data_IF_782626896827
#
_entry.id   IF_782626896827
#
_cell.length_a   1.000
_cell.length_b   1.000
_cell.length_c   1.000
_cell.angle_alpha   90.00
_cell.angle_beta   90.00
_cell.angle_gamma   90.00
#
_symmetry.space_group_name_H-M   'P 1'
#
loop_
_entity.id
_entity.type
_entity.pdbx_description
1 polymer ?
#
# COMPACT_ATOMS: atom_id res chain seq x y z
N UNK A 1 -8.70 9.31 22.46
CA UNK A 1 -8.53 9.19 21.30
C UNK A 1 -7.17 8.61 21.04
N UNK A 2 -5.67 8.49 21.41
CA UNK A 2 -4.59 7.78 21.23
C UNK A 2 -4.34 7.12 21.67
N UNK A 3 -5.10 6.12 22.34
CA UNK A 3 -5.26 4.56 22.40
C UNK A 3 -5.56 3.64 21.36
N UNK A 4 -6.53 4.27 20.60
CA UNK A 4 -7.27 3.39 19.42
C UNK A 4 -6.23 3.09 17.96
N UNK A 5 -5.37 4.14 18.00
CA UNK A 5 -4.86 4.86 16.62
C UNK A 5 -3.00 4.03 16.98
N UNK A 6 -2.89 3.81 18.67
CA UNK A 6 -1.86 2.68 18.91
C UNK A 6 -1.78 1.72 18.40
N UNK A 7 -3.24 1.01 18.97
CA UNK A 7 -3.83 -0.25 18.76
C UNK A 7 -3.43 -0.74 17.02
N UNK A 8 -4.61 0.37 16.44
CA UNK A 8 -4.67 0.13 14.49
C UNK A 8 -3.18 0.36 14.08
N UNK A 9 -2.30 0.89 14.21
CA UNK A 9 -0.68 0.82 14.26
C UNK A 9 -0.07 0.01 14.38
N UNK A 10 -0.19 -0.72 15.24
CA UNK A 10 0.06 -2.03 15.81
C UNK A 10 0.03 -3.23 14.94
N UNK A 11 -1.78 -3.05 14.99
CA UNK A 11 -2.18 -4.44 13.73
C UNK A 11 -2.09 -4.39 12.57
N UNK A 12 -1.25 -3.10 12.31
CA UNK A 12 -0.99 -2.84 10.31
C UNK A 12 0.12 -3.17 10.51
N UNK A 13 1.14 -3.65 11.37
CA UNK A 13 2.22 -3.78 11.46
C UNK A 13 3.09 -5.57 12.22
N UNK A 14 1.30 -5.77 12.25
CA UNK A 14 1.67 -7.52 12.88
C UNK A 14 1.74 -8.34 11.91
N UNK A 15 3.10 -9.30 11.56
CA UNK A 15 3.45 -10.12 10.78
C UNK A 15 2.54 -11.31 10.79
N UNK A 16 1.75 -11.74 11.73
CA UNK A 16 0.90 -12.34 11.66
C UNK A 16 -0.67 -12.59 11.16
N UNK A 17 -1.17 -11.19 11.20
CA UNK A 17 -2.09 -10.62 10.90
C UNK A 17 -1.76 -10.61 9.05
N UNK A 18 -0.57 -10.26 9.15
CA UNK A 18 -0.24 -10.05 7.42
C UNK A 18 0.08 -10.79 6.64
N UNK A 19 0.70 -12.05 7.10
CA UNK A 19 0.72 -12.87 6.69
C UNK A 19 0.03 -13.90 6.55
N UNK A 20 -1.30 -14.24 7.58
CA UNK A 20 -2.14 -15.42 7.82
C UNK A 20 -3.60 -14.85 7.53
N UNK A 21 -4.01 -13.45 6.92
CA UNK A 21 -5.19 -12.94 6.92
C UNK A 21 -5.24 -12.24 5.48
N UNK A 22 -4.15 -10.39 5.93
CA UNK A 22 -4.28 -9.61 4.84
C UNK A 22 -3.99 -10.02 3.87
N UNK A 23 -2.95 -10.89 3.68
CA UNK A 23 -2.36 -11.03 2.38
C UNK A 23 -1.80 -12.82 2.25
N UNK A 24 -2.94 -13.16 3.24
CA UNK A 24 -2.86 -15.07 2.88
C UNK A 24 -2.67 -15.32 1.18
N UNK A 25 -3.71 -14.62 0.98
CA UNK A 25 -3.14 -14.77 -1.05
C UNK A 25 -3.81 -13.29 -1.64
N UNK A 26 -3.84 -12.86 -2.74
CA UNK A 26 -4.20 -12.06 -3.45
C UNK A 26 -5.52 -11.31 -3.45
N UNK A 27 -6.37 -11.97 -2.84
CA UNK A 27 -8.00 -11.35 -2.76
C UNK A 27 -7.97 -10.05 -2.42
N UNK A 28 -7.49 -9.49 -1.06
CA UNK A 28 -7.61 -8.51 -0.38
C UNK A 28 -7.09 -7.36 -0.87
N UNK A 29 -5.34 -7.90 -1.22
CA UNK A 29 -4.80 -6.92 -2.17
C UNK A 29 -5.70 -6.31 -4.10
N UNK A 30 -5.60 -7.76 -4.50
CA UNK A 30 -6.83 -7.04 -6.24
C UNK A 30 -7.35 -6.12 -5.58
N UNK A 31 -8.84 -6.22 -4.23
CA UNK A 31 -9.47 -5.48 -4.04
C UNK A 31 -9.25 -4.09 -3.73
N UNK A 32 -7.96 -4.07 -2.90
CA UNK A 32 -7.67 -2.70 -3.14
C UNK A 32 -7.31 -1.94 -3.86
N UNK A 33 -6.90 -2.87 -4.55
CA UNK A 33 -6.24 -1.93 -6.14
C UNK A 33 -6.83 -2.19 -7.29
N UNK A 34 -8.18 -2.68 -6.98
CA UNK A 34 -9.18 -2.48 -7.98
C UNK A 34 -9.86 -1.41 -8.47
N UNK A 35 -10.17 -0.61 -7.20
CA UNK A 35 -10.74 0.86 -7.16
C UNK A 35 -10.25 1.81 -7.61
N UNK A 36 -8.70 1.59 -8.29
CA UNK A 36 -8.29 2.53 -9.12
C UNK A 36 -8.09 2.59 -10.96
N UNK A 37 -8.77 1.74 -11.08
CA UNK A 37 -9.63 1.46 -12.51
C UNK A 37 -10.16 2.96 -12.91
N UNK A 38 -11.10 3.14 -11.53
CA UNK A 38 -11.82 4.34 -11.93
C UNK A 38 -11.27 5.68 -11.50
N UNK A 39 -9.66 5.78 -11.49
CA UNK A 39 -9.07 7.44 -11.35
C UNK A 39 -8.84 7.62 -12.60
N UNK A 40 -9.12 9.15 -12.57
CA UNK A 40 -8.69 10.04 -13.82
C UNK A 40 -7.74 11.42 -13.15
N UNK A 41 -6.98 11.65 -13.55
CA UNK A 41 -5.93 11.00 -14.57
C UNK A 41 -5.84 9.07 -14.62
N UNK A 42 -5.50 8.46 -15.16
CA UNK A 42 -5.30 7.20 -15.05
C UNK A 42 -3.07 7.12 -15.04
N UNK A 43 -2.99 6.58 -13.84
CA UNK A 43 -1.23 5.86 -13.50
C UNK A 43 -0.62 4.84 -14.50
N UNK A 44 -0.20 4.47 -14.85
CA UNK A 44 0.28 2.92 -15.37
C UNK A 44 1.58 3.16 -14.67
N UNK A 45 1.25 2.51 -12.81
CA UNK A 45 2.08 2.53 -12.00
C UNK A 45 3.75 2.07 -11.95
N UNK A 46 3.45 0.50 -12.87
CA UNK A 46 4.65 0.44 -12.77
C UNK A 46 5.37 0.57 -14.19
N UNK A 47 5.27 1.54 -15.30
CA UNK A 47 5.73 2.05 -15.88
C UNK A 47 6.48 3.30 -15.63
N UNK A 48 5.85 3.87 -14.50
CA UNK A 48 6.49 5.22 -13.93
C UNK A 48 7.67 4.22 -12.93
N UNK A 49 7.61 3.38 -12.24
CA UNK A 49 8.61 2.59 -11.44
C UNK A 49 10.03 2.34 -12.60
N UNK A 50 9.21 1.56 -13.67
CA UNK A 50 10.47 1.81 -15.39
C UNK A 50 11.04 2.53 -15.63
N UNK A 51 10.22 3.70 -16.02
CA UNK A 51 11.23 4.94 -15.99
C UNK A 51 12.30 5.60 -15.04
N UNK A 52 12.44 5.35 -13.93
CA UNK A 52 12.92 5.98 -12.55
C UNK A 52 13.90 4.87 -12.86
N UNK A 53 13.86 3.31 -13.06
CA UNK A 53 14.82 2.57 -13.17
C UNK A 53 15.89 2.69 -14.59
N UNK A 54 15.74 3.74 -15.40
CA UNK A 54 16.10 3.76 -16.71
C UNK A 54 17.85 4.36 -16.56
N UNK A 55 18.65 2.98 -16.94
CA UNK A 55 20.17 2.87 -16.67
C UNK A 55 20.37 2.24 -15.76
N UNK A 56 19.53 1.40 -14.63
CA UNK A 56 19.93 0.74 -14.13
C UNK A 56 19.87 -0.77 -14.77
N UNK A 57 20.94 -1.34 -14.53
CA UNK A 57 21.56 -3.29 -14.98
C UNK A 57 21.29 -3.48 -13.49
N UNK A 58 21.25 -5.37 -13.34
CA UNK A 58 21.64 -5.92 -12.97
C UNK A 58 20.62 -6.56 -11.65
N UNK A 59 21.07 -6.39 -10.27
CA UNK A 59 19.77 -6.93 -9.71
C UNK A 59 18.81 -5.88 -9.11
N UNK A 60 17.61 -6.10 -9.12
CA UNK A 60 16.78 -5.72 -8.73
C UNK A 60 15.81 -6.65 -7.63
N UNK A 61 15.43 -6.20 -6.77
CA UNK A 61 14.52 -6.41 -5.29
C UNK A 61 13.56 -5.76 -5.13
N UNK A 62 12.30 -6.44 -5.41
CA UNK A 62 11.00 -5.78 -5.01
C UNK A 62 10.61 -6.62 -3.61
N UNK A 63 11.06 -5.96 -2.74
CA UNK A 63 10.61 -5.81 -1.24
C UNK A 63 9.28 -5.72 -0.78
N UNK A 64 8.14 -6.92 -0.25
CA UNK A 64 6.77 -6.74 -0.12
C UNK A 64 6.31 -6.27 -1.42
N UNK A 65 6.98 -7.60 -2.59
CA UNK A 65 6.05 -7.76 -3.91
C UNK A 65 4.91 -8.09 -3.99
N UNK A 66 4.23 -7.80 -2.80
CA UNK A 66 2.68 -8.54 -2.67
C UNK A 66 2.48 -9.75 -3.86
N UNK A 67 0.87 -9.23 -4.89
CA UNK A 67 0.71 -10.44 -6.07
C UNK A 67 1.59 -10.33 -7.18
N UNK A 68 2.48 -9.75 -6.90
CA UNK A 68 4.11 -9.63 -8.46
C UNK A 68 3.59 -8.71 -9.56
N UNK A 69 2.89 -7.80 -9.31
CA UNK A 69 1.95 -6.92 -10.56
C UNK A 69 3.82 -5.89 -11.13
N UNK A 70 4.52 -5.03 -10.16
CA UNK A 70 5.55 -4.96 -10.56
C UNK A 70 6.39 -6.21 -11.37
N UNK A 71 6.59 -6.90 -10.44
CA UNK A 71 8.11 -8.51 -11.14
C UNK A 71 7.82 -8.65 -12.37
N UNK A 72 6.07 -9.38 -12.46
CA UNK A 72 6.18 -9.87 -13.93
C UNK A 72 6.00 -8.08 -14.94
N UNK A 73 5.87 -7.33 -14.98
CA UNK A 73 5.98 -6.25 -15.26
C UNK A 73 7.34 -5.99 -15.92
N UNK A 74 8.24 -5.88 -15.10
CA UNK A 74 10.03 -5.79 -14.74
C UNK A 74 9.96 -7.07 -15.71
N UNK A 75 9.89 -8.21 -15.28
CA UNK A 75 10.33 -9.21 -16.46
C UNK A 75 9.89 -9.59 -17.92
N UNK A 76 9.05 -8.59 -18.38
CA UNK A 76 8.52 -8.52 -19.48
C UNK A 76 9.09 -7.16 -19.88
N UNK A 77 9.32 -6.15 -19.60
CA UNK A 77 9.35 -5.17 -20.53
C UNK A 77 11.18 -4.66 -20.43
N UNK A 78 12.25 -5.34 -19.28
CA UNK A 78 13.36 -5.39 -18.99
C UNK A 78 13.69 -6.88 -18.65
N UNK A 79 13.88 -7.71 -19.72
CA UNK A 79 14.54 -8.99 -19.23
C UNK A 79 15.91 -8.61 -19.01
N UNK A 80 16.99 -8.34 -19.07
CA UNK A 80 18.13 -7.74 -18.75
C UNK A 80 18.53 -8.24 -17.55
N UNK A 81 17.30 -7.36 -16.34
CA UNK A 81 17.66 -7.47 -15.11
C UNK A 81 17.04 -8.41 -14.36
N UNK A 82 17.83 -8.93 -13.51
CA UNK A 82 17.81 -9.55 -12.37
C UNK A 82 15.99 -9.60 -11.28
N UNK A 83 15.21 -9.65 -11.48
CA UNK A 83 14.16 -9.01 -10.63
C UNK A 83 13.67 -10.28 -9.92
N UNK A 84 14.23 -9.86 -8.48
CA UNK A 84 13.71 -11.12 -7.35
C UNK A 84 12.18 -10.23 -6.35
N UNK A 85 11.44 -11.13 -6.52
CA UNK A 85 10.33 -10.56 -5.62
C UNK A 85 10.33 -10.90 -4.33
N UNK A 86 10.44 -10.55 -3.50
CA UNK A 86 9.93 -10.89 -1.94
C UNK A 86 8.74 -10.12 -0.86
N UNK A 87 8.38 -11.25 -0.22
CA UNK A 87 7.25 -11.26 0.45
C UNK A 87 7.05 -11.71 1.87
N UNK A 88 6.79 -11.32 3.03
CA UNK A 88 6.79 -12.35 4.28
C UNK A 88 5.22 -13.30 4.30
N UNK A 89 4.55 -13.17 3.22
CA UNK A 89 3.61 -13.80 3.00
C UNK A 89 3.95 -15.03 2.29
N UNK A 90 4.46 -16.26 2.41
CA UNK A 90 4.09 -17.53 1.67
C UNK A 90 3.52 -17.86 1.00
N UNK A 91 1.41 -17.39 1.10
CA UNK A 91 0.51 -17.37 0.56
C UNK A 91 0.58 -16.42 -0.86
N UNK A 92 0.53 -15.09 -0.39
CA UNK A 92 0.97 -14.20 -1.73
C UNK A 92 1.21 -14.54 -2.70
N UNK A 93 2.47 -15.12 -2.71
CA UNK A 93 4.14 -15.09 -3.53
C UNK A 93 3.71 -16.58 -4.45
N UNK A 94 2.58 -17.34 -3.57
CA UNK A 94 1.99 -18.74 -4.73
C UNK A 94 1.97 -18.67 -6.01
N UNK A 95 1.06 -17.48 -6.59
CA UNK A 95 0.87 -17.30 -7.93
C UNK A 95 2.01 -16.05 -8.87
N UNK A 96 2.99 -15.95 -7.88
CA UNK A 96 4.63 -14.78 -8.71
C UNK A 96 5.11 -15.47 -9.45
N UNK A 97 5.53 -15.09 -10.12
CA UNK A 97 6.62 -15.58 -10.89
C UNK A 97 7.89 -15.26 -10.79
N UNK A 98 8.30 -16.36 -10.67
CA UNK A 98 9.98 -17.06 -10.01
C UNK A 98 11.41 -16.15 -10.85
N UNK A 99 12.21 -15.30 -10.02
CA UNK A 99 12.51 -16.05 -8.70
C UNK A 99 12.02 -14.97 -7.63
N UNK A 100 11.13 -15.87 -6.82
CA UNK A 100 10.54 -15.33 -5.30
C UNK A 100 11.10 -15.83 -4.17
N UNK A 101 11.21 -15.12 -3.28
CA UNK A 101 11.68 -15.47 -1.75
C UNK A 101 10.63 -15.16 -0.66
N UNK A 102 10.33 -15.76 0.41
CA UNK A 102 9.66 -15.54 1.81
C UNK A 102 10.83 -14.64 2.27
N UNK A 103 10.55 -13.21 2.84
CA UNK A 103 11.61 -12.71 3.74
C UNK A 103 10.63 -11.83 4.39
N UNK A 104 11.34 -11.50 5.71
CA UNK A 104 11.21 -10.08 6.50
C UNK A 104 12.13 -9.11 6.15
N UNK A 105 11.40 -7.40 5.43
CA UNK A 105 12.00 -6.20 5.30
C UNK A 105 12.79 -6.38 6.16
N UNK A 106 12.82 -6.45 7.28
CA UNK A 106 13.98 -5.70 8.43
C UNK A 106 14.97 -6.88 8.36
N UNK A 107 15.10 -7.98 7.76
CA UNK A 107 16.27 -9.07 7.78
C UNK A 107 16.53 -9.48 6.55
N UNK A 108 16.93 -8.78 5.76
CA UNK A 108 16.77 -9.22 3.86
C UNK A 108 18.12 -10.28 3.84
N UNK A 109 17.65 -11.09 3.57
CA UNK A 109 18.81 -12.54 3.21
C UNK A 109 20.27 -12.14 2.14
N UNK A 110 19.99 -11.02 1.85
CA UNK A 110 21.37 -10.75 1.06
C UNK A 110 22.12 -9.78 1.44
N UNK A 111 23.85 -9.92 0.78
CA UNK A 111 24.73 -9.27 1.56
C UNK A 111 24.72 -7.65 1.27
N UNK A 112 25.83 -7.16 2.08
CA UNK A 112 25.87 -5.70 2.00
C UNK A 112 26.30 -5.13 0.37
N UNK A 113 25.31 -4.18 -0.48
CA UNK A 113 26.21 -3.58 -1.45
C UNK A 113 26.26 -4.34 -2.52
N UNK A 114 25.00 -5.30 -2.55
CA UNK A 114 24.44 -6.48 -3.54
C UNK A 114 23.90 -6.43 -4.35
N UNK A 115 22.25 -4.92 -4.12
CA UNK A 115 21.54 -5.12 -5.26
C UNK A 115 21.67 -3.42 -6.28
N UNK A 116 21.26 -3.44 -7.53
CA UNK A 116 21.66 -2.36 -7.91
C UNK A 116 20.47 -1.44 -7.69
N UNK A 117 18.88 -2.01 -7.46
CA UNK A 117 17.78 -1.07 -7.21
C UNK A 117 17.18 -2.07 -6.32
N UNK A 118 16.49 -1.22 -5.54
CA UNK A 118 15.45 -1.59 -4.83
C UNK A 118 14.10 -0.93 -4.62
N UNK A 119 12.79 -1.80 -4.87
CA UNK A 119 11.45 -1.62 -4.90
C UNK A 119 10.72 -1.65 -3.33
N UNK A 120 10.29 -0.89 -2.89
CA UNK A 120 9.25 -0.59 -1.73
C UNK A 120 7.85 -0.19 -1.82
N UNK A 121 7.35 -0.87 -2.47
CA UNK A 121 6.45 -0.08 -3.12
C UNK A 121 4.76 -0.79 -2.10
N UNK A 122 4.23 0.30 -1.63
CA UNK A 122 2.89 0.72 -0.78
C UNK A 122 3.33 -0.76 0.29
N UNK A 123 4.64 -0.60 1.38
CA UNK A 123 4.55 -1.97 1.97
C UNK A 123 5.48 -1.18 3.47
N UNK A 124 6.40 0.10 3.47
CA UNK A 124 6.82 0.60 4.35
C UNK A 124 5.87 0.87 5.84
N UNK A 125 4.90 0.81 5.74
CA UNK A 125 3.72 1.21 6.49
C UNK A 125 3.49 -0.37 7.03
N UNK A 126 4.05 -1.27 6.94
CA UNK A 126 3.66 -2.99 7.23
C UNK A 126 4.98 -3.43 7.80
N UNK A 127 5.56 -2.55 8.16
CA UNK A 127 6.96 -2.90 8.85
C UNK A 127 7.01 -2.68 10.48
N UNK A 128 7.27 -3.15 11.35
CA UNK A 128 7.26 -2.66 13.06
C UNK A 128 8.18 -1.69 13.38
N UNK A 129 9.49 -1.87 12.43
CA UNK A 129 9.92 -0.74 12.76
C UNK A 129 10.35 -0.28 10.99
N UNK A 130 9.96 0.88 10.98
CA UNK A 130 10.40 1.61 9.98
C UNK A 130 12.04 2.04 9.76
N UNK A 131 11.95 2.60 10.86
CA UNK A 131 13.90 2.90 10.26
C UNK A 131 14.88 1.88 10.36
N UNK A 132 14.97 1.18 10.92
CA UNK A 132 15.52 -0.50 11.18
C UNK A 132 15.41 -0.69 9.87
N UNK A 133 14.28 -0.97 8.77
CA UNK A 133 13.87 -1.91 7.80
C UNK A 133 14.61 -0.45 6.65
N UNK A 134 14.35 1.02 6.75
CA UNK A 134 15.18 2.12 5.82
C UNK A 134 16.54 1.26 6.19
N UNK A 135 17.22 1.09 7.12
CA UNK A 135 19.01 0.79 7.20
C UNK A 135 19.12 -0.30 6.46
N UNK A 136 18.20 -1.64 6.56
CA UNK A 136 18.58 -2.54 6.02
C UNK A 136 18.16 -2.78 4.93
N UNK A 137 17.75 -1.60 4.08
CA UNK A 137 17.34 -1.68 2.24
C UNK A 137 18.61 -0.17 1.92
N UNK A 138 19.33 -0.11 2.79
CA UNK A 138 20.26 1.19 2.45
C UNK A 138 21.30 -0.16 2.56
N UNK A 139 21.42 -1.07 3.63
CA UNK A 139 23.17 -1.97 3.52
C UNK A 139 22.85 -2.59 2.42
N UNK A 140 21.98 -3.41 2.16
CA UNK A 140 21.89 -4.33 1.08
C UNK A 140 22.02 -3.60 -0.69
N UNK A 141 21.28 -1.86 -0.65
CA UNK A 141 22.06 -1.19 -1.72
C UNK A 141 22.86 -0.68 -1.74
N UNK A 142 23.64 -1.20 -3.48
CA UNK A 142 25.05 -0.97 -3.47
C UNK A 142 25.18 0.79 -3.52
N UNK A 143 26.66 1.88 -3.06
CA UNK A 143 26.46 2.87 -3.98
C UNK A 143 26.85 3.07 -5.09
N UNK A 144 25.58 4.32 -4.97
CA UNK A 144 25.01 4.83 -6.07
C UNK A 144 23.50 4.19 -6.62
N UNK A 145 23.33 2.63 -5.88
CA UNK A 145 22.06 2.18 -6.02
C UNK A 145 21.21 3.34 -5.70
N UNK A 146 19.64 2.81 -6.51
CA UNK A 146 18.60 3.50 -6.18
C UNK A 146 17.37 2.85 -5.62
N UNK A 147 17.05 3.68 -4.72
CA UNK A 147 15.37 2.92 -3.57
C UNK A 147 14.63 3.62 -4.49
N UNK A 148 13.27 2.81 -4.81
CA UNK A 148 11.81 3.58 -5.23
C UNK A 148 10.97 2.88 -4.23
N UNK A 149 10.67 4.02 -3.41
CA UNK A 149 9.13 3.60 -2.42
C UNK A 149 8.14 4.54 -3.10
N UNK A 150 7.07 3.55 -2.67
CA UNK A 150 5.71 4.26 -3.06
C UNK A 150 4.84 4.62 -1.30
N UNK A 151 3.70 5.04 -1.75
CA UNK A 151 2.61 5.60 -0.31
C UNK A 151 1.62 6.41 -0.39
N UNK A 152 0.59 6.63 0.27
CA UNK A 152 -0.17 7.74 0.08
C UNK A 152 -0.48 8.63 0.79
N UNK A 153 -0.71 9.86 0.46
CA UNK A 153 -1.00 10.66 1.42
C UNK A 153 -1.95 10.21 2.92
N UNK A 154 -1.79 11.41 3.75
CA UNK A 154 -2.55 11.58 4.80
C UNK A 154 -3.89 11.54 4.46
N UNK A 155 -4.10 12.52 3.68
CA UNK A 155 -5.48 13.23 2.74
C UNK A 155 -6.09 12.20 1.59
N UNK A 156 -5.38 11.09 1.44
CA UNK A 156 -5.68 9.84 0.52
C UNK A 156 -7.17 9.51 0.97
N UNK A 157 -8.07 9.58 -0.23
CA UNK A 157 -9.15 8.94 0.11
C UNK A 157 -10.00 9.24 1.24
N UNK A 158 -10.09 10.39 1.87
CA UNK A 158 -10.90 11.07 2.83
C UNK A 158 -12.40 10.78 2.73
N UNK A 159 -12.86 10.71 1.77
CA UNK A 159 -13.93 10.33 1.26
C UNK A 159 -14.95 9.07 1.80
N UNK A 160 -14.03 7.85 2.01
CA UNK A 160 -14.12 6.89 2.03
C UNK A 160 -13.98 6.66 4.02
N UNK A 161 -13.30 7.45 4.40
CA UNK A 161 -13.01 7.51 5.63
C UNK A 161 -14.55 8.08 6.47
N UNK A 162 -14.80 9.39 5.45
CA UNK A 162 -16.28 10.06 5.83
C UNK A 162 -17.45 9.46 6.12
N UNK A 163 -17.31 8.20 5.01
CA UNK A 163 -18.52 7.53 4.63
C UNK A 163 -18.43 6.10 5.21
N UNK A 164 -16.99 5.71 5.76
CA UNK A 164 -17.08 4.72 7.33
C UNK A 164 -17.44 5.22 8.23
N UNK A 165 -17.25 6.60 8.96
CA UNK A 165 -17.40 7.00 9.83
C UNK A 165 -19.34 7.09 10.12
N UNK A 166 -19.78 7.59 9.17
CA UNK A 166 -20.72 7.69 9.20
C UNK A 166 -22.20 6.36 9.50
N UNK A 167 -21.11 5.61 8.51
CA UNK A 167 -21.72 4.12 8.50
C UNK A 167 -21.73 3.16 10.04
N UNK A 168 -20.55 4.07 10.68
CA UNK A 168 -19.98 3.61 11.98
C UNK A 168 -21.11 3.70 13.12
N UNK A 169 -21.94 5.25 12.84
CA UNK A 169 -22.08 5.82 13.81
C UNK A 169 -23.70 5.40 13.82
N UNK A 170 -24.14 5.64 12.10
CA UNK A 170 -25.66 4.51 12.14
C UNK A 170 -25.51 3.49 12.97
N UNK A 171 -24.54 2.55 12.87
CA UNK A 171 -24.92 1.36 13.26
C UNK A 171 -24.51 0.95 15.16
N UNK A 172 -23.80 2.39 15.60
CA UNK A 172 -23.62 1.96 16.97
C UNK A 172 -24.59 3.34 17.62
N UNK A 173 -25.44 4.10 16.88
CA UNK A 173 -26.64 4.97 16.97
C UNK A 173 -26.32 6.02 17.76
N UNK A 174 -24.59 6.81 17.13
CA UNK A 174 -24.07 7.65 17.57
C UNK A 174 -23.60 8.67 15.97
N UNK A 175 -23.94 10.05 16.25
CA UNK A 175 -23.57 10.98 15.16
C UNK A 175 -22.42 10.55 14.31
N UNK A 176 -21.27 9.92 15.21
CA UNK A 176 -19.80 9.60 13.99
C UNK A 176 -19.02 8.95 15.21
N UNK A 177 -19.40 7.69 13.96
CA UNK A 177 -18.23 6.57 14.26
C UNK A 177 -16.31 6.54 14.65
N UNK A 178 -16.15 5.40 15.10
CA UNK A 178 -14.91 5.35 15.18
C UNK A 178 -14.53 5.31 13.82
N UNK A 179 -12.90 5.78 13.47
CA UNK A 179 -12.52 5.97 12.12
C UNK A 179 -12.22 4.10 11.51
N UNK A 180 -11.98 3.87 10.46
CA UNK A 180 -11.32 2.80 9.88
C UNK A 180 -9.85 2.71 9.86
N UNK A 181 -9.37 1.34 9.66
CA UNK A 181 -7.78 1.31 10.01
C UNK A 181 -7.34 1.95 8.73
N UNK A 182 -6.26 2.68 8.79
CA UNK A 182 -5.94 3.40 7.79
C UNK A 182 -4.11 2.66 7.61
N UNK A 183 -3.91 2.29 7.12
CA UNK A 183 -2.74 1.16 6.07
C UNK A 183 -1.62 2.01 6.25
N UNK A 184 -1.62 3.38 5.57
CA UNK A 184 -0.23 4.19 5.51
C UNK A 184 -0.18 5.40 6.13
N UNK A 185 -0.96 5.17 7.08
CA UNK A 185 -0.62 6.26 8.45
C UNK A 185 0.47 6.33 9.02
N UNK A 186 1.38 5.32 9.05
CA UNK A 186 2.70 4.90 9.55
C UNK A 186 3.63 5.66 8.58
N UNK A 187 3.22 5.10 7.44
CA UNK A 187 4.40 5.92 6.54
C UNK A 187 3.62 6.32 5.16
N UNK A 188 3.38 7.83 5.40
CA UNK A 188 2.43 8.50 4.72
C UNK A 188 3.42 9.29 3.37
N UNK A 189 2.93 10.26 2.20
CA UNK A 189 3.65 11.23 1.36
C UNK A 189 4.66 12.00 2.84
N UNK A 190 3.74 12.65 3.39
CA UNK A 190 4.13 13.45 4.04
C UNK A 190 5.50 13.32 5.19
N UNK A 191 5.34 11.81 5.63
CA UNK A 191 6.39 11.31 6.49
C UNK A 191 7.48 10.59 5.98
N UNK A 192 7.27 10.15 4.96
CA UNK A 192 8.14 9.10 3.96
C UNK A 192 9.72 10.12 3.80
N UNK A 193 9.59 11.37 3.21
CA UNK A 193 11.28 12.29 3.16
C UNK A 193 11.36 11.80 4.22
N UNK A 194 11.28 12.30 5.71
CA UNK A 194 12.09 12.67 7.19
C UNK A 194 12.37 11.06 7.25
N UNK A 195 11.40 9.37 7.23
CA UNK A 195 11.94 8.58 7.62
C UNK A 195 13.19 8.12 6.47
N UNK A 196 13.16 8.07 5.01
CA UNK A 196 14.10 8.17 3.84
C UNK A 196 15.81 8.64 4.14
N UNK A 197 14.96 10.67 4.96
CA UNK A 197 16.53 11.13 4.66
C UNK A 197 17.40 10.23 5.54
N UNK A 198 17.20 9.77 6.35
CA UNK A 198 17.99 8.91 8.00
C UNK A 198 18.95 8.13 6.76
N UNK A 199 18.93 7.71 5.90
CA UNK A 199 19.90 6.97 5.38
C UNK A 199 20.15 7.50 3.18
N UNK A 200 19.17 7.77 3.10
CA UNK A 200 19.05 8.49 1.77
C UNK A 200 19.44 9.64 1.78
N UNK A 201 20.05 9.84 0.38
CA UNK A 201 20.05 11.29 -0.25
C UNK A 201 19.64 11.45 -1.24
N UNK A 202 19.25 13.19 -2.00
CA UNK A 202 18.45 13.07 -3.29
C UNK A 202 17.48 12.45 -3.47
N UNK A 203 16.39 12.79 -2.22
CA UNK A 203 14.79 12.18 -2.34
C UNK A 203 13.79 12.99 -3.03
N UNK A 204 13.01 12.24 -4.17
CA UNK A 204 12.66 13.11 -5.09
C UNK A 204 11.12 12.47 -4.81
N UNK A 205 9.84 13.23 -4.26
CA UNK A 205 8.70 12.97 -4.61
C UNK A 205 8.18 13.79 -5.78
N UNK A 206 7.32 12.32 -6.14
CA UNK A 206 6.67 12.18 -7.41
C UNK A 206 5.20 12.24 -6.94
N UNK A 207 4.36 13.29 -7.18
CA UNK A 207 2.97 13.30 -6.38
C UNK A 207 2.32 12.05 -7.58
N UNK A 208 1.01 11.80 -7.28
CA UNK A 208 0.32 11.38 -8.46
C UNK A 208 -1.72 11.78 -8.27
N UNK A 209 -1.58 13.04 -8.09
CA UNK A 209 -3.07 13.40 -7.36
C UNK A 209 -4.19 12.73 -8.41
N UNK A 210 -5.69 12.36 -8.70
CA UNK A 210 -6.26 11.84 -8.60
C UNK A 210 -7.57 11.92 -8.22
N UNK A 211 -8.90 11.54 -9.21
CA UNK A 211 -10.47 11.59 -8.42
C UNK A 211 -10.75 10.41 -8.60
N UNK A 212 -11.43 9.29 -8.37
CA UNK A 212 -12.12 8.10 -8.49
C UNK A 212 -13.17 8.67 -8.52
N UNK A 213 -13.96 8.32 -9.76
CA UNK A 213 -15.49 8.30 -9.86
C UNK A 213 -16.56 7.07 -10.11
N UNK A 214 -17.30 6.75 -9.06
CA UNK A 214 -18.24 5.40 -8.95
C UNK A 214 -19.10 5.60 -9.18
N UNK A 215 -20.20 4.83 -10.12
CA UNK A 215 -21.49 5.06 -10.68
C UNK A 215 -22.48 3.69 -10.28
N UNK A 216 -21.81 2.82 -9.42
CA UNK A 216 -21.99 1.26 -8.84
C UNK A 216 -21.34 1.67 -7.46
N UNK A 217 -22.41 0.91 -6.13
CA UNK A 217 -21.35 1.01 -4.77
C UNK A 217 -21.24 0.08 -5.09
N UNK A 218 -20.74 -1.27 -5.78
CA UNK A 218 -19.77 -2.39 -5.66
C UNK A 218 -18.43 -1.82 -5.29
N UNK A 219 -17.52 -1.64 -6.19
CA UNK A 219 -16.49 -0.98 -6.27
C UNK A 219 -15.80 -0.45 -4.65
N UNK A 220 -16.58 0.35 -3.88
CA UNK A 220 -16.69 0.92 -2.52
C UNK A 220 -16.61 0.05 -1.69
N UNK A 221 -17.61 -0.90 -1.55
CA UNK A 221 -17.98 -2.73 -0.86
C UNK A 221 -16.91 -2.86 -1.08
N UNK A 222 -16.33 -3.65 -2.48
CA UNK A 222 -15.18 -4.17 -2.61
C UNK A 222 -13.94 -3.74 -1.78
N UNK A 223 -13.41 -3.00 -2.23
CA UNK A 223 -12.35 -2.12 -1.29
C UNK A 223 -12.69 -1.85 0.04
N UNK A 224 -13.73 -1.62 1.03
CA UNK A 224 -14.20 -1.29 2.13
C UNK A 224 -13.99 -2.99 2.73
N UNK A 225 -14.49 -4.00 2.10
CA UNK A 225 -14.41 -5.25 3.12
C UNK A 225 -13.07 -6.28 2.86
N UNK A 226 -12.08 -5.68 1.81
CA UNK A 226 -10.81 -5.98 1.89
C UNK A 226 -9.90 -5.55 3.08
N UNK A 227 -10.60 -5.01 4.13
CA UNK A 227 -10.04 -4.58 5.25
C UNK A 227 -10.46 -5.54 6.52
N UNK A 228 -11.32 -6.90 6.21
CA UNK A 228 -11.93 -7.56 6.80
C UNK A 228 -10.58 -7.93 7.95
N UNK A 229 -9.61 -8.15 7.41
CA UNK A 229 -8.61 -8.35 7.97
C UNK A 229 -8.01 -7.55 9.58
N UNK A 230 -8.66 -7.02 9.76
CA UNK A 230 -8.21 -5.28 10.96
C UNK A 230 -9.86 -5.11 11.08
N UNK A 231 -10.51 -6.32 11.54
CA UNK A 231 -12.28 -6.14 11.86
C UNK A 231 -11.93 -5.59 13.13
N UNK A 232 -11.32 -6.68 14.02
CA UNK A 232 -11.21 -6.40 15.56
C UNK A 232 -10.77 -4.83 15.88
N UNK A 233 -10.04 -4.43 15.15
CA UNK A 233 -9.33 -2.86 15.31
C UNK A 233 -10.53 -1.99 15.09
N UNK A 234 -11.49 -2.35 14.38
CA UNK A 234 -12.75 -1.07 13.92
C UNK A 234 -13.48 -0.85 14.90
N UNK A 235 -13.56 -1.21 16.06
CA UNK A 235 -14.53 -0.85 17.15
C UNK A 235 -16.22 -0.67 16.69
N UNK A 236 -16.75 -1.64 15.59
CA UNK A 236 -17.96 -1.92 15.35
C UNK A 236 -17.75 -2.80 14.92
N UNK A 237 -19.51 -3.45 14.43
CA UNK A 237 -19.51 -4.78 13.78
C UNK A 237 -19.32 -4.65 12.45
N UNK A 238 -18.21 -5.14 12.23
CA UNK A 238 -17.34 -4.55 10.53
C UNK A 238 -17.80 -5.08 9.20
N UNK A 239 -18.86 -6.33 9.17
CA UNK A 239 -19.90 -6.44 7.77
C UNK A 239 -20.88 -5.70 7.68
N UNK A 240 -21.48 -5.21 8.84
CA UNK A 240 -22.48 -4.67 8.99
C UNK A 240 -22.31 -3.30 8.62
N UNK A 241 -21.03 -2.72 9.09
CA UNK A 241 -20.75 -0.73 8.48
C UNK A 241 -20.34 -0.91 7.21
N UNK A 242 -19.73 -2.16 6.92
CA UNK A 242 -19.77 -2.08 5.01
C UNK A 242 -21.02 -2.74 4.35
N UNK A 243 -22.17 -2.91 4.86
CA UNK A 243 -23.10 -2.98 4.49
C UNK A 243 -23.54 -1.50 4.74
N UNK A 244 -23.99 -0.91 5.49
CA UNK A 244 -24.41 0.17 5.67
C UNK A 244 -24.04 1.26 4.77
N UNK A 245 -22.36 1.46 4.39
CA UNK A 245 -21.65 2.35 4.04
C UNK A 245 -21.81 2.20 2.23
N UNK A 246 -22.14 0.59 1.78
CA UNK A 246 -23.20 0.47 0.87
C UNK A 246 -24.37 1.34 0.05
N UNK A 247 -25.38 1.14 1.62
CA UNK A 247 -26.38 1.86 1.33
C UNK A 247 -26.42 3.11 1.21
N UNK A 248 -25.59 4.06 2.02
CA UNK A 248 -24.97 5.45 1.80
C UNK A 248 -24.15 5.91 0.53
N UNK A 249 -23.55 4.91 -0.10
CA UNK A 249 -22.52 4.98 -1.02
C UNK A 249 -23.92 5.08 -2.46
N UNK A 250 -24.76 4.15 -2.54
CA UNK A 250 -25.76 3.99 -3.33
C UNK A 250 -26.85 5.01 -3.53
N UNK A 251 -27.27 5.79 -1.93
CA UNK A 251 -28.21 6.69 -1.77
C UNK A 251 -27.36 8.60 -2.56
N UNK A 252 -26.25 8.53 -2.28
CA UNK A 252 -25.06 9.34 -2.72
C UNK A 252 -25.17 9.32 -4.11
N UNK A 253 -24.97 8.36 -5.19
CA UNK A 253 -24.68 8.01 -5.84
C UNK A 253 -26.24 8.23 -7.24
N UNK A 254 -27.21 7.54 -6.29
CA UNK A 254 -28.51 7.81 -6.76
C UNK A 254 -28.73 9.37 -7.29
N UNK A 255 -28.84 10.19 -5.83
CA UNK A 255 -29.23 11.14 -6.12
C UNK A 255 -28.04 12.60 -6.97
N UNK A 256 -26.48 12.15 -6.72
CA UNK A 256 -25.53 12.84 -7.22
C UNK A 256 -24.69 12.25 -8.91
N UNK A 257 -25.19 11.37 -9.55
CA UNK A 257 -24.99 10.23 -10.56
C UNK A 257 -23.88 9.27 -10.14
N UNK A 258 -22.76 10.13 -9.17
CA UNK A 258 -21.07 9.57 -8.37
C UNK A 258 -20.74 9.62 -7.29
N UNK A 259 -20.37 8.88 -6.86
CA UNK A 259 -19.71 9.02 -5.64
C UNK A 259 -18.18 9.31 -6.09
N UNK A 260 -17.79 10.30 -5.79
CA UNK A 260 -16.39 11.02 -5.77
C UNK A 260 -15.39 10.88 -4.60
N UNK A 261 -13.70 10.24 -5.03
CA UNK A 261 -12.80 10.40 -4.33
C UNK A 261 -11.94 10.87 -4.08
N UNK A 262 -11.62 11.54 -3.58
CA UNK A 262 -9.61 12.20 -4.04
C UNK A 262 -8.67 11.39 -3.52
N UNK A 263 -8.21 11.16 -4.56
CA UNK A 263 -6.90 10.20 -4.34
C UNK A 263 -5.49 11.11 -4.80
N UNK A 264 -4.25 10.66 -3.82
CA UNK A 264 -2.83 11.31 -3.56
C UNK A 264 -2.23 10.01 -3.26
N UNK A 265 -1.44 9.67 -4.34
CA UNK A 265 -0.38 8.90 -3.68
C UNK A 265 0.75 8.94 -4.53
N UNK A 266 1.92 8.76 -3.94
CA UNK A 266 3.33 9.26 -4.65
C UNK A 266 4.71 8.29 -4.68
N UNK A 267 5.32 8.48 -5.61
CA UNK A 267 6.93 7.49 -5.44
C UNK A 267 7.67 8.76 -5.30
N UNK A 268 8.56 7.93 -4.41
CA UNK A 268 9.50 8.61 -3.88
C UNK A 268 10.84 7.86 -4.74
N UNK A 269 11.90 8.73 -4.81
CA UNK A 269 12.94 7.98 -5.64
C UNK A 269 14.16 8.40 -4.84
N UNK A 270 14.85 7.76 -4.01
CA UNK A 270 15.65 8.23 -3.49
C UNK A 270 17.42 7.32 -4.00
N UNK A 271 18.83 7.96 -3.90
CA UNK A 271 19.74 7.56 -3.92
C UNK A 271 20.73 7.46 -2.91
N UNK A 272 22.03 6.26 -2.77
CA UNK A 272 22.21 5.92 -1.76
C UNK A 272 23.97 6.79 -1.74
#
# INVERSE_FOLDING_TARGET
MTSNTAQQDAAVADKSILANSAYADGRHLAARQSIYRWQQPHYDLPGIVLEELTGTSGIILDVGCGNGKFVSRLHQDRPDLQVIGMDISAGILADVEKPVLVADAQFLPFADKSADALLALHMLYHVSDIEATIKELARVLRPGGVLIASTNSDTDKQELDRLWARAAGDILGIPEGPARVSLSSRFSLEKAPGYLGTAFKDIRVRELPGTIKITDPAPIVSHLASYEAWADQCGVPFRETVNRAAEIAAAAIKTEGSFKITCLGGILTCRR
#
